data_IF_058755920886
#
_entry.id   IF_058755920886
#
_cell.length_a   1.000
_cell.length_b   1.000
_cell.length_c   1.000
_cell.angle_alpha   90.00
_cell.angle_beta   90.00
_cell.angle_gamma   90.00
#
_symmetry.space_group_name_H-M   'P 1'
#
loop_
_entity.id
_entity.type
_entity.pdbx_description
1 polymer ?
#
# COMPACT_ATOMS: atom_id res chain seq x y z
N UNK A 1 -64.91 -10.53 -4.09
CA UNK A 1 -63.00 -10.67 -4.45
C UNK A 1 -62.69 -9.56 -4.11
N UNK A 2 -61.87 -9.11 -3.49
CA UNK A 2 -61.22 -7.77 -3.08
C UNK A 2 -59.89 -8.07 -3.60
N UNK A 3 -59.37 -6.87 -4.49
CA UNK A 3 -58.32 -6.60 -4.86
C UNK A 3 -57.13 -6.39 -3.89
N UNK A 4 -56.57 -6.62 -2.99
CA UNK A 4 -54.97 -6.53 -2.74
C UNK A 4 -53.93 -5.62 -3.12
N UNK A 5 -53.86 -4.47 -3.26
CA UNK A 5 -53.05 -3.66 -3.64
C UNK A 5 -51.46 -4.25 -2.80
N UNK A 6 -50.66 -4.72 -3.40
CA UNK A 6 -48.94 -5.20 -2.85
C UNK A 6 -48.51 -3.29 -3.02
N UNK A 7 -48.30 -3.31 -1.85
CA UNK A 7 -47.31 -1.67 -2.62
C UNK A 7 -45.90 -2.20 -1.82
N UNK A 8 -45.50 -2.83 -2.69
CA UNK A 8 -43.92 -2.87 -2.61
C UNK A 8 -43.09 -1.08 -2.26
N UNK A 9 -43.20 -1.30 -1.11
CA UNK A 9 -41.97 -0.19 -0.51
C UNK A 9 -40.93 -1.13 -0.44
N UNK A 10 -40.34 -0.06 -1.20
CA UNK A 10 -38.64 -0.58 -1.33
C UNK A 10 -37.92 0.53 -0.43
N UNK A 11 -37.71 -0.33 1.29
CA UNK A 11 -37.12 0.63 1.85
C UNK A 11 -35.67 1.28 1.37
N UNK A 12 -35.47 1.93 0.60
CA UNK A 12 -33.79 2.81 0.17
C UNK A 12 -33.76 3.16 1.85
N UNK A 13 -32.67 2.68 2.21
CA UNK A 13 -32.56 2.52 3.40
C UNK A 13 -30.98 3.39 3.17
N UNK A 14 -31.05 5.11 2.61
CA UNK A 14 -30.27 5.41 2.05
C UNK A 14 -29.07 6.18 3.73
N UNK A 15 -28.43 5.15 3.85
CA UNK A 15 -27.64 5.32 4.84
C UNK A 15 -26.84 6.63 4.81
N UNK A 16 -26.73 7.63 4.91
CA UNK A 16 -25.73 8.86 4.72
C UNK A 16 -24.89 8.35 5.02
N UNK A 17 -23.85 7.91 4.20
CA UNK A 17 -22.54 7.93 4.50
C UNK A 17 -21.88 9.05 4.64
N UNK A 18 -21.19 8.98 6.00
CA UNK A 18 -20.52 10.27 6.75
C UNK A 18 -19.47 10.55 5.82
N UNK A 19 -19.90 11.49 5.50
CA UNK A 19 -18.74 13.15 5.00
C UNK A 19 -17.30 12.04 5.09
N UNK A 20 -16.80 11.85 3.94
CA UNK A 20 -14.97 11.90 4.64
C UNK A 20 -14.08 12.80 4.94
N UNK A 21 -13.55 12.85 6.14
CA UNK A 21 -13.31 14.26 7.00
C UNK A 21 -11.59 13.94 7.09
N UNK A 22 -10.97 14.95 6.06
CA UNK A 22 -9.42 15.30 5.87
C UNK A 22 -8.98 16.20 6.74
N UNK A 23 -8.13 15.80 7.25
CA UNK A 23 -7.35 16.50 8.42
C UNK A 23 -5.58 16.36 8.00
N UNK A 24 -5.72 17.78 7.83
CA UNK A 24 -3.85 17.71 7.19
C UNK A 24 -3.47 18.44 8.71
N UNK A 25 -2.16 18.01 8.94
CA UNK A 25 -1.60 18.51 10.00
C UNK A 25 0.02 18.53 9.87
N UNK A 26 0.61 19.45 10.94
CA UNK A 26 2.31 19.17 11.47
C UNK A 26 2.77 18.68 12.61
N UNK A 27 3.45 17.69 12.03
CA UNK A 27 4.43 17.74 13.61
C UNK A 27 5.02 19.42 14.12
N UNK A 28 4.64 19.80 15.25
CA UNK A 28 4.91 21.19 15.83
C UNK A 28 6.01 20.92 17.02
N UNK A 29 6.50 19.47 17.57
CA UNK A 29 7.45 19.28 18.08
C UNK A 29 6.99 17.81 18.76
N UNK A 30 8.11 17.56 19.62
CA UNK A 30 7.95 15.99 20.49
C UNK A 30 9.45 15.59 20.56
N UNK A 31 9.58 14.62 21.81
CA UNK A 31 10.12 14.11 22.17
C UNK A 31 10.43 12.17 21.84
N UNK A 32 11.35 12.03 22.35
CA UNK A 32 11.02 9.98 21.72
C UNK A 32 11.71 9.57 23.16
N UNK A 33 11.35 8.80 24.23
CA UNK A 33 12.42 8.15 24.54
C UNK A 33 12.61 6.38 24.33
N UNK A 34 13.77 6.66 23.68
CA UNK A 34 13.88 4.53 23.79
C UNK A 34 14.52 3.91 25.48
N UNK A 35 13.05 3.25 25.41
CA UNK A 35 13.45 2.43 27.13
C UNK A 35 14.18 0.79 26.04
N UNK A 36 15.26 0.84 26.71
CA UNK A 36 16.41 -0.42 26.02
C UNK A 36 16.24 -0.68 24.21
N UNK A 37 17.21 -0.68 24.09
CA UNK A 37 17.71 -1.40 22.81
C UNK A 37 18.52 -2.68 23.21
N UNK A 38 17.35 -3.77 22.80
CA UNK A 38 17.71 -5.17 22.83
C UNK A 38 17.71 -5.79 21.13
N UNK A 39 19.33 -5.66 20.65
CA UNK A 39 19.40 -6.07 19.87
C UNK A 39 19.86 -7.84 19.60
N UNK A 40 19.11 -8.07 19.19
CA UNK A 40 18.71 -9.79 19.54
C UNK A 40 19.20 -9.87 18.10
N UNK A 41 20.49 -11.17 18.03
CA UNK A 41 21.28 -11.58 17.01
C UNK A 41 20.95 -12.92 16.89
N UNK A 42 19.87 -12.91 16.09
CA UNK A 42 19.24 -14.67 16.00
C UNK A 42 18.86 -15.00 14.79
N UNK A 43 20.20 -15.45 14.03
CA UNK A 43 20.30 -16.51 12.82
C UNK A 43 19.24 -16.83 12.33
N UNK A 44 18.92 -17.23 10.98
CA UNK A 44 19.42 -16.33 9.96
C UNK A 44 19.01 -14.98 9.59
N UNK A 45 18.24 -14.42 10.53
CA UNK A 45 17.62 -13.19 10.79
C UNK A 45 18.32 -12.29 11.69
N UNK A 46 18.68 -10.66 11.09
CA UNK A 46 18.53 -9.93 12.20
C UNK A 46 17.51 -9.32 12.60
N UNK A 47 16.92 -9.62 13.63
CA UNK A 47 15.71 -8.92 14.46
C UNK A 47 16.66 -7.87 15.08
N UNK A 48 16.59 -6.54 15.04
CA UNK A 48 16.53 -6.03 15.83
C UNK A 48 15.34 -5.34 16.45
N UNK A 49 14.96 -5.75 17.21
CA UNK A 49 13.82 -5.13 17.82
C UNK A 49 14.16 -4.09 18.62
N UNK A 50 14.19 -2.99 18.25
CA UNK A 50 14.35 -1.35 18.39
C UNK A 50 13.01 -1.42 19.58
N UNK A 51 13.54 -1.13 20.67
CA UNK A 51 13.01 -0.84 21.89
C UNK A 51 11.63 -0.05 21.72
N UNK A 52 10.41 -0.10 23.12
CA UNK A 52 9.30 0.76 22.64
C UNK A 52 9.59 2.00 22.95
N UNK A 53 9.52 2.24 21.29
CA UNK A 53 9.43 3.98 21.23
C UNK A 53 8.28 4.37 21.95
N UNK A 54 8.47 5.32 23.02
CA UNK A 54 7.55 5.67 23.92
C UNK A 54 7.57 7.12 23.36
N UNK A 55 6.61 8.09 23.55
CA UNK A 55 6.84 9.86 23.61
C UNK A 55 5.48 10.73 23.36
N UNK A 56 6.05 11.76 22.80
CA UNK A 56 4.73 12.70 23.06
C UNK A 56 4.85 13.50 21.77
N UNK A 57 4.12 13.72 20.77
CA UNK A 57 4.11 14.37 19.77
C UNK A 57 2.88 15.59 19.36
N UNK A 58 3.22 16.55 19.08
CA UNK A 58 2.47 17.76 19.46
C UNK A 58 2.10 17.88 17.64
N UNK A 59 0.70 18.13 17.48
CA UNK A 59 0.49 18.37 16.19
C UNK A 59 -0.67 19.83 15.88
N UNK A 60 -0.55 20.09 14.98
CA UNK A 60 -1.38 21.51 14.27
C UNK A 60 -1.77 21.30 13.72
N UNK A 61 -3.75 21.10 13.09
CA UNK A 61 -4.51 21.00 11.89
C UNK A 61 -4.26 22.42 11.25
N UNK A 62 -4.57 22.28 10.08
CA UNK A 62 -5.00 22.74 8.95
C UNK A 62 -6.33 24.40 9.75
N UNK A 63 -6.95 23.48 10.30
CA UNK A 63 -8.36 24.35 10.84
C UNK A 63 -8.05 25.45 12.27
N UNK A 64 -6.68 24.83 12.25
CA UNK A 64 -6.07 25.55 13.76
C UNK A 64 -6.10 24.90 14.99
N UNK A 65 -6.68 23.76 14.76
CA UNK A 65 -6.77 22.97 16.16
C UNK A 65 -5.45 22.65 16.01
N UNK A 66 -5.38 21.83 17.52
CA UNK A 66 -3.84 21.46 18.12
C UNK A 66 -4.21 20.25 19.02
N UNK A 67 -3.30 19.07 19.23
CA UNK A 67 -3.36 18.14 20.30
C UNK A 67 -2.22 17.81 20.46
N UNK A 68 -2.12 16.45 21.67
CA UNK A 68 -1.17 16.00 21.55
C UNK A 68 -1.56 14.98 21.73
N UNK A 69 -0.76 13.43 21.44
CA UNK A 69 -0.81 12.37 21.47
C UNK A 69 0.74 11.44 22.01
N UNK A 70 -0.02 10.53 22.92
CA UNK A 70 1.39 9.78 22.91
C UNK A 70 1.33 8.31 22.01
N UNK A 71 2.56 8.08 21.89
CA UNK A 71 3.03 7.06 21.35
C UNK A 71 3.19 6.14 22.72
N UNK A 72 2.04 4.86 22.20
CA UNK A 72 2.48 3.65 23.05
C UNK A 72 3.00 2.58 22.28
N UNK A 73 4.42 2.32 22.13
CA UNK A 73 5.33 1.36 21.50
C UNK A 73 5.04 1.33 19.94
N UNK A 74 5.94 1.95 19.39
CA UNK A 74 6.34 1.37 18.09
C UNK A 74 7.19 0.27 18.10
N UNK A 75 6.93 -0.69 17.19
CA UNK A 75 8.25 -1.56 17.31
C UNK A 75 8.71 -1.67 15.89
N UNK A 76 9.44 -0.94 16.06
CA UNK A 76 10.85 -1.24 14.80
C UNK A 76 11.21 -2.64 14.56
N UNK A 77 11.50 -3.08 13.48
CA UNK A 77 11.61 -4.27 12.80
C UNK A 77 12.71 -3.46 12.10
N UNK A 78 14.72 -4.03 12.25
CA UNK A 78 15.43 -4.03 11.40
C UNK A 78 15.33 -5.40 10.94
N UNK A 79 15.55 -4.54 9.56
CA UNK A 79 15.90 -6.60 8.55
C UNK A 79 17.09 -6.20 8.07
N UNK A 80 18.09 -6.95 7.76
CA UNK A 80 19.26 -7.04 7.22
C UNK A 80 19.81 -8.00 6.48
N UNK A 81 19.52 -7.98 4.98
CA UNK A 81 19.58 -8.62 4.20
C UNK A 81 20.41 -7.51 2.98
N UNK A 82 21.54 -7.31 3.35
CA UNK A 82 22.64 -7.21 2.20
C UNK A 82 22.52 -5.53 1.21
N UNK A 83 22.49 -4.53 2.16
CA UNK A 83 22.70 -3.29 1.25
C UNK A 83 22.44 -1.93 2.05
N UNK A 84 21.00 -1.95 2.62
CA UNK A 84 20.81 -0.67 2.70
C UNK A 84 19.48 -1.26 4.31
N UNK A 85 19.96 0.23 5.36
CA UNK A 85 19.81 0.14 6.70
C UNK A 85 18.24 0.34 6.50
N UNK A 86 17.26 -1.18 5.93
CA UNK A 86 15.99 -0.02 6.22
C UNK A 86 15.22 -0.60 7.68
N UNK A 87 14.36 -0.09 8.01
CA UNK A 87 13.60 0.14 9.28
C UNK A 87 12.62 0.08 8.67
N UNK A 88 11.69 -0.35 9.38
CA UNK A 88 10.10 -0.53 8.93
C UNK A 88 9.42 -0.81 9.85
N UNK A 89 8.01 -1.19 10.42
CA UNK A 89 7.40 -1.54 11.65
C UNK A 89 6.19 -1.19 11.01
N UNK A 90 5.27 -1.01 12.56
CA UNK A 90 3.87 -0.38 12.82
C UNK A 90 4.18 0.17 14.21
N UNK A 91 3.27 1.28 14.24
CA UNK A 91 3.30 2.13 15.27
C UNK A 91 2.00 2.55 15.70
N UNK A 92 1.56 1.89 17.14
CA UNK A 92 0.36 2.69 17.73
C UNK A 92 0.57 3.80 18.34
N UNK A 93 -0.62 4.77 18.10
CA UNK A 93 -0.44 6.24 18.17
C UNK A 93 -1.84 6.39 18.67
N UNK A 94 -1.86 6.84 20.46
CA UNK A 94 -3.16 6.97 20.95
C UNK A 94 -3.01 8.84 20.76
N UNK A 95 -4.51 8.85 20.35
CA UNK A 95 -4.64 10.32 20.04
C UNK A 95 -5.62 10.86 21.45
N UNK A 96 -4.96 10.83 22.84
CA UNK A 96 -5.49 11.34 24.01
C UNK A 96 -5.73 12.18 23.94
N UNK A 97 -5.24 13.50 23.83
CA UNK A 97 -5.53 15.15 23.94
C UNK A 97 -6.29 16.01 22.88
N UNK A 98 -7.16 15.12 21.92
CA UNK A 98 -7.47 15.76 20.77
C UNK A 98 -8.92 16.18 21.37
N UNK A 99 -10.08 14.80 22.23
CA UNK A 99 -11.10 15.17 22.38
C UNK A 99 -11.50 14.29 23.93
N UNK A 100 -10.41 14.10 24.46
CA UNK A 100 -10.96 13.42 25.91
C UNK A 100 -11.69 11.96 26.06
N UNK A 101 -10.60 11.18 25.06
CA UNK A 101 -11.33 9.99 24.79
C UNK A 101 -9.80 9.01 25.79
N UNK A 102 -10.76 8.40 26.25
CA UNK A 102 -10.12 7.14 27.76
C UNK A 102 -8.64 6.76 27.01
N UNK A 103 -8.10 6.23 27.53
CA UNK A 103 -6.63 5.40 26.79
C UNK A 103 -7.35 3.98 26.44
N UNK A 104 -6.32 4.07 24.99
CA UNK A 104 -6.49 2.87 23.94
C UNK A 104 -8.15 2.42 23.36
N UNK A 105 -8.54 3.64 23.46
CA UNK A 105 -10.02 3.55 23.07
C UNK A 105 -10.39 4.02 20.88
N UNK A 106 -9.32 4.84 21.01
CA UNK A 106 -8.98 5.07 20.07
C UNK A 106 -7.72 5.19 19.52
N UNK A 107 -7.03 4.10 19.07
CA UNK A 107 -5.44 4.10 18.47
C UNK A 107 -5.33 4.57 17.01
N UNK A 108 -4.60 4.75 16.39
CA UNK A 108 -4.31 5.08 14.80
C UNK A 108 -3.10 4.18 14.63
N UNK A 109 -3.32 3.52 13.90
CA UNK A 109 -2.09 2.40 13.55
C UNK A 109 -1.31 2.62 12.08
N UNK A 110 0.02 3.17 12.39
CA UNK A 110 1.08 3.66 11.34
C UNK A 110 1.76 2.78 10.76
N UNK A 111 2.02 2.35 9.88
CA UNK A 111 2.96 1.47 9.26
C UNK A 111 3.82 2.08 8.29
N UNK A 112 4.95 2.02 8.73
CA UNK A 112 6.30 2.71 7.72
C UNK A 112 7.41 2.59 7.48
N UNK A 113 7.95 3.21 6.75
CA UNK A 113 9.52 3.18 6.69
C UNK A 113 10.55 3.76 6.89
N UNK A 114 11.52 4.03 6.97
CA UNK A 114 12.76 4.76 7.28
C UNK A 114 13.26 4.70 5.84
N UNK A 115 12.96 5.86 5.55
CA UNK A 115 13.68 6.50 4.37
C UNK A 115 15.26 6.81 4.24
N UNK A 116 16.02 7.34 5.45
CA UNK A 116 17.00 7.96 5.84
C UNK A 116 17.66 7.67 7.56
N UNK A 117 18.45 6.90 7.40
CA UNK A 117 19.17 7.20 8.68
C UNK A 117 20.86 7.29 8.61
N UNK A 118 20.93 8.77 9.34
CA UNK A 118 22.19 8.96 9.45
C UNK A 118 23.16 8.94 10.41
N UNK A 119 24.22 8.95 10.78
CA UNK A 119 24.80 9.12 11.80
C UNK A 119 26.57 10.26 11.76
N UNK A 120 26.07 11.29 12.49
CA UNK A 120 27.21 12.41 12.42
C UNK A 120 27.94 13.08 13.45
N UNK A 121 29.05 12.54 13.88
CA UNK A 121 29.33 12.23 15.66
C UNK A 121 28.77 11.94 16.45
N UNK A 122 28.14 12.73 17.32
CA UNK A 122 26.93 12.58 18.24
C UNK A 122 25.58 12.95 17.70
N UNK A 123 25.10 13.45 16.34
CA UNK A 123 24.09 13.50 15.73
C UNK A 123 23.35 12.45 15.26
N UNK A 124 22.34 12.01 15.23
CA UNK A 124 21.49 10.68 14.78
C UNK A 124 20.26 11.84 14.01
N UNK A 125 20.44 11.28 12.88
CA UNK A 125 19.24 11.98 12.18
C UNK A 125 18.30 10.63 11.41
N UNK A 126 16.84 10.59 11.54
CA UNK A 126 16.20 9.98 11.26
C UNK A 126 15.21 10.21 10.22
N UNK A 127 14.78 10.73 9.25
CA UNK A 127 13.47 10.66 8.20
C UNK A 127 12.44 9.24 8.05
N UNK A 128 11.91 9.60 8.56
CA UNK A 128 10.35 8.46 8.53
C UNK A 128 9.61 8.60 7.42
N UNK A 129 8.93 7.50 6.72
CA UNK A 129 7.76 8.12 6.40
C UNK A 129 6.40 6.47 6.40
N UNK A 130 5.36 6.91 6.43
CA UNK A 130 4.54 6.10 6.81
C UNK A 130 3.06 6.29 6.06
N UNK A 131 2.46 5.47 6.38
CA UNK A 131 0.95 5.55 6.04
C UNK A 131 -0.07 4.86 7.05
N UNK A 132 -0.90 5.44 7.90
CA UNK A 132 -2.01 5.47 8.21
C UNK A 132 -2.79 3.64 7.40
N UNK A 133 -3.08 3.17 8.21
CA UNK A 133 -3.50 1.83 8.32
C UNK A 133 -4.64 1.37 9.01
N UNK A 134 -5.57 2.40 9.56
CA UNK A 134 -6.55 2.24 10.22
C UNK A 134 -6.44 2.17 11.60
N UNK A 135 -6.86 2.37 12.46
CA UNK A 135 -7.20 2.39 14.03
C UNK A 135 -8.34 1.49 15.04
N UNK A 136 -8.48 1.86 15.77
CA UNK A 136 -9.96 1.29 17.01
C UNK A 136 -10.71 2.71 17.21
N UNK A 137 -11.84 2.22 17.17
CA UNK A 137 -12.78 3.20 17.47
C UNK A 137 -13.34 4.49 16.03
N UNK A 138 -13.11 5.70 16.54
CA UNK A 138 -13.18 5.98 15.37
C UNK A 138 -12.23 6.46 14.15
N UNK A 139 -10.97 5.62 14.36
CA UNK A 139 -9.75 5.71 13.54
C UNK A 139 -9.76 4.53 12.77
N UNK A 140 -11.13 3.37 13.37
CA UNK A 140 -11.13 2.32 12.36
C UNK A 140 -10.70 2.17 10.94
N UNK A 141 -11.42 2.93 10.07
CA UNK A 141 -10.92 3.24 8.86
C UNK A 141 -10.21 4.27 8.45
N UNK A 142 -9.62 4.83 9.20
CA UNK A 142 -8.58 5.86 9.14
C UNK A 142 -7.69 5.27 8.31
N UNK A 143 -6.80 6.60 7.47
CA UNK A 143 -6.23 6.19 6.28
C UNK A 143 -5.17 7.76 6.01
N UNK A 144 -4.10 7.96 5.00
CA UNK A 144 -3.65 8.90 4.91
C UNK A 144 -2.36 8.75 5.23
N UNK A 145 -0.89 9.36 5.18
CA UNK A 145 0.16 9.65 5.50
C UNK A 145 1.04 10.14 6.65
N UNK A 146 2.44 10.07 7.03
CA UNK A 146 2.93 10.98 7.78
C UNK A 146 4.35 10.94 7.08
N UNK A 147 4.81 12.05 7.28
CA UNK A 147 6.69 12.36 7.07
C UNK A 147 6.98 12.99 8.52
N UNK A 148 7.82 12.36 8.98
CA UNK A 148 8.79 13.21 10.03
C UNK A 148 10.15 12.84 10.02
N UNK A 149 10.81 14.03 10.47
CA UNK A 149 12.44 13.76 10.42
C UNK A 149 12.89 14.05 12.19
N UNK A 150 13.06 13.47 12.55
CA UNK A 150 14.01 13.55 14.07
C UNK A 150 15.75 13.93 14.08
N UNK A 151 16.06 14.81 14.94
CA UNK A 151 17.38 14.56 15.17
C UNK A 151 17.78 14.12 16.70
N UNK A 152 18.07 13.20 16.61
CA UNK A 152 18.42 13.15 18.34
C UNK A 152 17.46 12.70 19.12
N UNK A 153 16.48 11.95 18.26
CA UNK A 153 15.00 11.87 19.19
C UNK A 153 14.16 13.07 19.41
N UNK A 154 14.53 14.51 19.04
CA UNK A 154 13.34 15.21 18.34
C UNK A 154 13.30 15.60 17.15
N UNK A 155 11.64 15.71 17.19
CA UNK A 155 11.16 16.24 15.59
C UNK A 155 11.73 17.54 15.66
N UNK A 156 12.30 17.65 14.50
CA UNK A 156 12.47 18.91 13.63
C UNK A 156 11.48 19.30 12.40
N UNK A 157 10.70 18.15 12.28
CA UNK A 157 9.77 18.50 10.73
C UNK A 157 9.17 17.42 10.66
N UNK A 158 7.46 17.93 10.73
CA UNK A 158 6.86 16.78 10.54
C UNK A 158 5.78 17.04 9.85
N UNK A 159 4.89 16.21 8.76
CA UNK A 159 3.88 16.75 8.25
C UNK A 159 2.51 15.37 7.99
N UNK A 160 1.28 15.85 7.61
CA UNK A 160 1.10 14.69 7.18
C UNK A 160 -0.57 14.48 7.37
N UNK A 161 -1.02 13.75 6.43
CA UNK A 161 -2.73 13.82 6.33
C UNK A 161 -3.59 12.51 6.86
N UNK A 162 -4.57 12.48 8.02
CA UNK A 162 -5.38 11.45 8.08
C UNK A 162 -6.84 11.99 7.20
N UNK A 163 -7.15 10.89 6.89
CA UNK A 163 -8.63 10.74 6.01
C UNK A 163 -9.68 9.87 7.42
N UNK A 164 -10.51 10.04 7.89
CA UNK A 164 -11.83 9.78 8.62
C UNK A 164 -12.79 9.36 7.80
N UNK A 165 -13.60 8.35 8.46
CA UNK A 165 -15.00 8.53 7.70
C UNK A 165 -14.77 6.87 6.60
N UNK A 166 -16.37 6.70 6.19
CA UNK A 166 -15.59 5.29 5.68
C UNK A 166 -15.30 5.01 4.96
N UNK A 167 -14.32 4.72 3.89
CA UNK A 167 -13.90 4.27 2.52
C UNK A 167 -14.76 3.41 2.30
N UNK A 168 -15.43 3.51 0.69
CA UNK A 168 -16.23 2.78 0.44
C UNK A 168 -15.92 1.25 0.54
N UNK A 169 -16.28 0.37 0.48
CA UNK A 169 -16.22 -1.07 1.07
C UNK A 169 -15.88 -1.30 -0.38
N UNK A 170 -14.52 -1.50 -0.74
CA UNK A 170 -13.94 -2.19 -1.44
C UNK A 170 -14.33 -3.90 -1.44
N UNK A 171 -15.01 -4.27 -2.28
CA UNK A 171 -15.20 -5.55 -2.18
C UNK A 171 -14.46 -6.61 -2.64
N UNK A 172 -14.25 -7.96 -2.37
CA UNK A 172 -13.45 -9.28 -3.24
C UNK A 172 -14.22 -8.98 -4.78
N UNK A 173 -15.46 -8.91 -5.07
CA UNK A 173 -16.08 -8.83 -6.58
C UNK A 173 -15.22 -7.97 -7.59
N UNK A 174 -15.29 -6.37 -6.46
CA UNK A 174 -14.78 -5.22 -7.38
C UNK A 174 -13.37 -5.85 -7.85
N UNK A 175 -12.18 -6.08 -6.71
CA UNK A 175 -11.01 -6.65 -7.29
C UNK A 175 -10.88 -7.34 -8.09
N UNK A 176 -11.79 -8.48 -7.95
CA UNK A 176 -11.99 -9.72 -8.98
C UNK A 176 -12.01 -8.96 -10.19
N UNK A 177 -13.58 -7.74 -10.81
CA UNK A 177 -13.28 -7.29 -11.35
C UNK A 177 -12.46 -6.50 -12.13
N UNK A 178 -11.18 -5.76 -11.58
CA UNK A 178 -10.02 -5.02 -11.96
C UNK A 178 -8.94 -5.84 -12.81
N UNK A 179 -8.78 -6.77 -11.81
CA UNK A 179 -7.91 -8.36 -12.17
C UNK A 179 -8.20 -8.92 -13.64
N UNK A 180 -9.65 -8.88 -13.64
CA UNK A 180 -10.29 -9.62 -15.50
C UNK A 180 -9.67 -8.83 -16.38
N UNK A 181 -10.08 -7.12 -15.82
CA UNK A 181 -10.07 -5.62 -16.88
C UNK A 181 -8.21 -5.65 -17.27
N UNK A 182 -7.39 -6.23 -16.18
CA UNK A 182 -6.07 -6.13 -16.39
C UNK A 182 -5.53 -7.23 -17.09
N UNK A 183 -6.09 -8.22 -17.28
CA UNK A 183 -6.02 -9.49 -17.86
C UNK A 183 -7.06 -9.10 -19.50
N UNK A 184 -7.82 -8.50 -19.68
CA UNK A 184 -8.32 -8.42 -20.99
C UNK A 184 -7.81 -7.29 -21.64
N UNK A 185 -6.65 -6.47 -20.78
CA UNK A 185 -6.15 -5.61 -21.23
C UNK A 185 -4.97 -6.27 -22.11
N UNK A 186 -4.08 -7.17 -21.02
CA UNK A 186 -3.08 -7.86 -22.06
C UNK A 186 -3.10 -8.33 -23.26
N UNK A 187 -4.74 -8.53 -23.36
CA UNK A 187 -5.07 -9.30 -24.95
C UNK A 187 -5.59 -8.07 -25.69
N UNK A 188 -5.54 -7.24 -25.73
CA UNK A 188 -6.23 -5.86 -26.51
C UNK A 188 -4.76 -5.93 -27.66
N UNK A 189 -3.90 -5.77 -27.83
CA UNK A 189 -2.31 -5.65 -28.53
C UNK A 189 -2.19 -3.94 -28.19
N UNK A 190 -2.54 -3.31 -27.43
CA UNK A 190 -2.37 -2.34 -26.96
C UNK A 190 -2.09 -1.73 -25.84
N UNK A 191 -0.26 -1.38 -26.06
CA UNK A 191 0.33 -0.76 -24.65
C UNK A 191 -0.29 0.06 -23.97
N UNK A 192 -1.24 1.34 -25.13
CA UNK A 192 -1.59 2.34 -24.04
C UNK A 192 -3.07 1.63 -22.83
N UNK A 193 -3.99 0.67 -23.22
CA UNK A 193 -4.70 0.05 -22.67
C UNK A 193 -4.05 -0.50 -21.92
N UNK A 194 -3.38 -1.40 -21.76
CA UNK A 194 -2.55 -2.07 -20.65
C UNK A 194 -1.80 -1.32 -19.46
N UNK A 195 -1.27 -0.24 -20.09
CA UNK A 195 -0.18 0.85 -18.98
C UNK A 195 -1.44 1.52 -18.40
N UNK A 196 -3.18 1.53 -18.69
CA UNK A 196 -3.91 2.27 -18.49
C UNK A 196 -4.79 1.44 -17.13
N UNK A 197 -4.54 0.24 -16.83
CA UNK A 197 -4.49 -0.28 -16.07
C UNK A 197 -3.45 -0.45 -14.57
N UNK A 198 -2.49 0.56 -14.59
CA UNK A 198 -1.58 0.86 -13.89
C UNK A 198 -1.58 2.57 -13.06
N UNK A 199 -1.37 2.43 -12.25
CA UNK A 199 -1.13 4.18 -11.14
C UNK A 199 0.12 4.66 -12.32
N UNK A 200 0.11 5.65 -11.59
CA UNK A 200 1.58 6.45 -12.32
C UNK A 200 2.64 5.83 -12.19
N UNK A 201 3.00 5.95 -10.93
CA UNK A 201 4.13 5.68 -10.57
C UNK A 201 4.55 3.61 -9.64
N UNK A 202 3.49 3.09 -10.67
CA UNK A 202 3.17 1.73 -10.19
C UNK A 202 4.83 0.99 -10.37
N UNK A 203 4.88 0.22 -9.51
CA UNK A 203 5.98 -0.74 -9.08
C UNK A 203 6.15 -1.93 -9.53
N UNK A 204 6.48 -2.67 -10.84
CA UNK A 204 6.14 -3.50 -11.82
C UNK A 204 7.54 -4.24 -11.83
N UNK A 205 7.70 -5.43 -11.47
CA UNK A 205 8.67 -6.71 -11.36
C UNK A 205 8.18 -7.89 -12.13
N UNK A 206 8.43 -7.69 -13.68
CA UNK A 206 7.75 -8.70 -14.58
C UNK A 206 8.37 -9.02 -15.37
N UNK A 207 9.17 -9.86 -15.61
CA UNK A 207 9.34 -11.11 -14.68
C UNK A 207 10.01 -10.40 -13.47
N UNK A 208 9.95 -11.63 -12.03
CA UNK A 208 10.19 -11.04 -10.51
C UNK A 208 12.26 -11.35 -11.16
N UNK A 209 12.74 -10.38 -10.78
CA UNK A 209 13.80 -9.99 -10.33
C UNK A 209 14.45 -8.66 -12.12
N UNK A 210 13.42 -8.44 -12.23
CA UNK A 210 13.78 -7.20 -13.47
C UNK A 210 14.19 -6.07 -12.57
N UNK A 211 14.79 -5.52 -13.23
CA UNK A 211 14.77 -3.70 -12.97
C UNK A 211 13.18 -3.08 -13.20
N UNK A 212 12.70 -2.40 -11.89
CA UNK A 212 11.63 -1.92 -11.85
C UNK A 212 11.27 -0.95 -12.86
N UNK A 213 10.55 0.01 -13.54
CA UNK A 213 10.33 0.53 -14.16
C UNK A 213 10.06 1.91 -13.11
N UNK A 214 10.45 3.27 -13.88
CA UNK A 214 10.54 4.41 -13.16
C UNK A 214 9.01 5.66 -13.69
N UNK A 215 8.20 5.07 -13.43
CA UNK A 215 6.45 6.14 -14.01
C UNK A 215 5.88 5.71 -15.08
N UNK A 216 4.92 6.41 -15.61
CA UNK A 216 4.56 6.24 -16.64
C UNK A 216 5.11 5.47 -18.11
N UNK A 217 5.67 6.37 -18.44
CA UNK A 217 6.56 6.34 -19.71
C UNK A 217 7.05 5.07 -20.05
N UNK A 218 8.02 4.56 -18.65
CA UNK A 218 8.12 3.28 -18.86
C UNK A 218 7.62 2.06 -18.57
N UNK A 219 5.88 1.96 -18.05
CA UNK A 219 5.09 1.41 -17.99
C UNK A 219 4.78 0.93 -19.20
N UNK A 220 4.25 2.04 -20.14
CA UNK A 220 4.19 2.23 -21.68
C UNK A 220 5.19 1.20 -22.55
N UNK A 221 6.54 1.50 -22.05
CA UNK A 221 7.55 0.88 -22.70
C UNK A 221 7.98 -0.54 -22.53
N UNK A 222 7.19 -1.24 -21.32
CA UNK A 222 6.99 -2.50 -20.92
C UNK A 222 5.63 -3.07 -21.93
N UNK A 223 4.90 -2.60 -21.69
CA UNK A 223 3.75 -2.98 -22.77
C UNK A 223 4.28 -3.00 -24.00
N UNK A 224 4.60 -1.86 -24.77
CA UNK A 224 5.10 -1.78 -26.25
C UNK A 224 6.37 -3.35 -26.23
N UNK A 225 6.96 -3.67 -25.65
CA UNK A 225 8.50 -4.32 -25.56
C UNK A 225 7.61 -5.99 -25.59
N UNK A 226 6.24 -6.26 -24.66
CA UNK A 226 5.82 -7.22 -24.72
C UNK A 226 4.91 -7.08 -26.05
N UNK A 227 3.81 -6.75 -26.52
CA UNK A 227 3.26 -6.84 -27.53
C UNK A 227 4.08 -6.48 -28.79
N UNK A 228 5.05 -6.03 -29.17
CA UNK A 228 5.54 -6.15 -30.17
C UNK A 228 6.43 -7.45 -30.65
N UNK A 229 6.38 -8.62 -29.44
CA UNK A 229 7.12 -9.22 -29.04
C UNK A 229 6.53 -10.69 -30.06
N UNK A 230 5.26 -9.88 -29.93
CA UNK A 230 3.96 -11.19 -30.83
C UNK A 230 3.37 -10.10 -32.01
N UNK A 231 3.03 -11.37 -32.70
CA UNK A 231 1.92 -11.00 -33.91
C UNK A 231 0.40 -10.44 -32.88
N UNK A 232 0.47 -11.75 -32.31
CA UNK A 232 -0.83 -11.59 -31.19
C UNK A 232 -0.62 -12.32 -29.82
N UNK A 233 -0.72 -11.79 -28.65
CA UNK A 233 -0.14 -12.28 -27.31
C UNK A 233 -1.48 -11.83 -26.58
N UNK A 234 -1.73 -12.66 -25.46
CA UNK A 234 -2.40 -12.26 -24.12
C UNK A 234 -2.11 -13.36 -22.51
N UNK A 235 -2.42 -12.70 -21.40
CA UNK A 235 -2.60 -13.72 -20.54
C UNK A 235 -3.59 -14.61 -20.25
N UNK A 236 -4.01 -14.99 -20.20
CA UNK A 236 -5.47 -16.30 -19.90
C UNK A 236 -6.10 -16.47 -18.12
N UNK A 237 -6.36 -15.87 -17.09
CA UNK A 237 -6.19 -16.59 -16.36
C UNK A 237 -7.31 -17.76 -15.74
N UNK A 238 -5.99 -19.01 -15.48
CA UNK A 238 -6.75 -20.25 -14.99
C UNK A 238 -7.25 -19.96 -13.38
N UNK A 239 -6.87 -19.32 -12.44
CA UNK A 239 -7.41 -18.72 -11.03
C UNK A 239 -7.17 -17.90 -10.35
N UNK A 240 -7.93 -16.80 -9.93
CA UNK A 240 -7.89 -15.25 -9.71
C UNK A 240 -8.07 -15.45 -7.66
N UNK A 241 -7.40 -15.12 -6.82
CA UNK A 241 -7.86 -15.04 -5.31
C UNK A 241 -7.52 -13.78 -4.91
N UNK A 242 -8.77 -13.04 -4.30
CA UNK A 242 -8.51 -12.24 -3.47
C UNK A 242 -8.35 -11.78 -2.36
N UNK A 243 -8.07 -11.19 -1.66
CA UNK A 243 -7.96 -10.60 -0.18
C UNK A 243 -7.39 -8.88 -0.20
N UNK A 244 -8.35 -8.54 0.38
CA UNK A 244 -8.41 -6.65 0.27
C UNK A 244 -8.45 -6.46 -1.09
N UNK A 245 -7.53 -5.42 -1.49
CA UNK A 245 -6.28 -4.94 -2.37
C UNK A 245 -5.53 -6.12 -2.73
N UNK A 246 -5.51 -6.96 -2.79
CA UNK A 246 -4.41 -7.70 -3.61
C UNK A 246 -5.14 -8.69 -4.08
N UNK A 247 -4.82 -9.40 -5.39
CA UNK A 247 -5.50 -10.30 -5.86
C UNK A 247 -3.88 -11.50 -6.48
N UNK A 248 -4.51 -12.25 -6.01
CA UNK A 248 -2.90 -13.11 -6.52
C UNK A 248 -3.79 -14.25 -8.38
N UNK A 249 -2.88 -14.75 -9.10
CA UNK A 249 -3.65 -15.12 -10.14
C UNK A 249 -2.58 -15.81 -10.63
N UNK A 250 -3.03 -17.18 -11.15
CA UNK A 250 -2.48 -18.22 -12.23
C UNK A 250 -2.78 -18.17 -13.78
N UNK A 251 -2.01 -17.94 -14.31
CA UNK A 251 -2.35 -17.97 -15.94
C UNK A 251 -1.20 -18.24 -16.77
N UNK A 252 -2.10 -18.85 -17.94
CA UNK A 252 -1.40 -19.37 -19.25
C UNK A 252 -1.07 -18.20 -19.79
N UNK A 253 0.19 -17.51 -20.45
CA UNK A 253 0.10 -17.04 -21.75
C UNK A 253 0.20 -17.71 -23.03
N UNK A 254 -0.44 -16.96 -24.14
CA UNK A 254 -0.95 -18.08 -25.20
C UNK A 254 -0.50 -16.55 -26.23
N UNK A 255 0.65 -16.76 -27.10
CA UNK A 255 0.72 -15.95 -28.33
C UNK A 255 1.66 -16.71 -29.65
N UNK A 256 1.02 -15.52 -31.11
CA UNK A 256 1.86 -15.84 -32.54
C UNK A 256 2.68 -15.46 -32.01
N UNK A 257 3.89 -15.37 -32.52
CA UNK A 257 5.19 -14.86 -33.02
C UNK A 257 5.05 -14.21 -34.10
N UNK A 258 6.06 -13.44 -34.60
CA UNK A 258 6.07 -12.60 -35.79
C UNK A 258 6.72 -13.48 -37.12
N UNK A 259 7.27 -14.65 -37.17
CA UNK A 259 7.40 -15.53 -37.81
C UNK A 259 6.15 -17.18 -38.18
N UNK A 260 5.22 -16.77 -37.24
CA UNK A 260 3.83 -17.55 -37.13
C UNK A 260 3.98 -18.44 -36.45
N UNK A 261 5.00 -19.02 -35.22
CA UNK A 261 4.83 -19.64 -34.41
C UNK A 261 3.64 -19.77 -32.96
N UNK A 262 3.18 -20.80 -32.75
CA UNK A 262 2.64 -20.68 -31.65
C UNK A 262 3.62 -20.85 -30.56
N UNK A 263 3.33 -20.05 -29.37
CA UNK A 263 4.15 -19.60 -28.13
C UNK A 263 3.11 -20.01 -26.64
N UNK A 264 3.68 -20.19 -25.84
CA UNK A 264 2.60 -20.97 -24.85
C UNK A 264 3.98 -20.30 -23.21
N UNK A 265 3.90 -20.20 -22.03
CA UNK A 265 4.21 -20.00 -20.96
C UNK A 265 3.20 -19.46 -19.95
N UNK A 266 3.75 -19.99 -18.61
CA UNK A 266 2.66 -19.85 -17.61
C UNK A 266 3.92 -19.11 -16.37
N UNK A 267 2.88 -18.66 -15.48
CA UNK A 267 3.16 -17.35 -14.25
C UNK A 267 1.83 -17.41 -12.73
N UNK A 268 2.60 -17.01 -12.38
CA UNK A 268 1.45 -16.34 -11.00
C UNK A 268 2.11 -14.82 -11.09
N UNK A 269 0.97 -13.78 -10.91
CA UNK A 269 0.68 -12.33 -10.75
C UNK A 269 0.68 -12.52 -9.13
N UNK A 270 1.12 -11.47 -8.36
CA UNK A 270 0.94 -10.50 -7.61
C UNK A 270 0.91 -9.57 -7.69
N UNK A 271 -0.50 -8.86 -7.86
CA UNK A 271 -1.29 -7.42 -8.07
C UNK A 271 -1.78 -6.82 -7.19
N UNK A 272 -1.58 -5.50 -6.57
CA UNK A 272 -2.14 -4.49 -5.42
C UNK A 272 -2.61 -3.33 -6.20
N UNK A 273 -3.81 -3.63 -5.73
CA UNK A 273 -4.74 -2.25 -6.09
C UNK A 273 -4.62 -1.00 -5.21
N UNK A 274 -4.82 -0.32 -5.67
CA UNK A 274 -5.45 1.16 -4.80
C UNK A 274 -7.06 1.11 -5.09
N UNK A 275 -7.58 2.05 -4.20
CA UNK A 275 -9.04 2.26 -4.04
C UNK A 275 -9.81 2.86 -5.13
N UNK A 276 -9.13 3.05 -6.26
CA UNK A 276 -9.24 3.73 -7.77
C UNK A 276 -9.08 2.43 -8.68
N UNK A 277 -9.04 1.32 -8.07
CA UNK A 277 -8.72 0.17 -9.05
C UNK A 277 -7.38 -0.19 -10.12
N UNK A 278 -6.75 0.97 -9.46
CA UNK A 278 -5.39 1.06 -10.49
C UNK A 278 -4.21 0.14 -9.61
N UNK A 279 -3.08 -0.37 -10.48
CA UNK A 279 -2.50 -0.88 -9.94
C UNK A 279 -1.06 -0.79 -9.16
N UNK A 280 -0.71 -0.84 -7.97
CA UNK A 280 0.15 -0.23 -7.60
C UNK A 280 1.43 -1.15 -7.14
N UNK A 281 0.96 -2.29 -7.73
CA UNK A 281 2.41 -2.61 -7.34
C UNK A 281 2.02 -4.44 -8.22
N UNK A 282 3.17 -4.84 -8.88
CA UNK A 282 2.40 -6.04 -10.21
C UNK A 282 3.86 -6.90 -9.67
N UNK A 283 3.79 -8.16 -9.35
CA UNK A 283 5.45 -8.96 -9.31
C UNK A 283 4.54 -9.92 -10.49
N UNK A 284 5.28 -10.28 -11.19
CA UNK A 284 5.24 -11.57 -12.51
C UNK A 284 5.93 -12.70 -11.96
N UNK A 285 5.71 -13.93 -11.92
CA UNK A 285 7.00 -14.98 -11.33
C UNK A 285 6.11 -15.92 -12.56
N UNK A 286 7.37 -15.76 -13.59
CA UNK A 286 7.24 -16.33 -14.92
C UNK A 286 8.59 -16.32 -15.11
N UNK A 287 9.14 -17.30 -16.11
CA UNK A 287 10.47 -17.72 -16.80
C UNK A 287 10.29 -17.82 -17.92
N UNK A 288 10.86 -16.50 -18.47
CA UNK A 288 11.41 -16.61 -20.12
C UNK A 288 12.03 -17.61 -20.94
N UNK A 289 12.89 -18.66 -20.01
CA UNK A 289 13.35 -19.23 -20.60
C UNK A 289 12.46 -21.13 -20.91
N UNK A 290 11.62 -20.90 -20.12
CA UNK A 290 10.71 -22.09 -20.23
C UNK A 290 9.65 -21.93 -20.94
N UNK A 291 9.43 -20.65 -21.70
CA UNK A 291 8.73 -20.21 -23.21
C UNK A 291 8.79 -21.49 -24.37
N UNK A 292 7.54 -22.16 -24.83
CA UNK A 292 7.60 -22.79 -25.41
C UNK A 292 7.33 -22.70 -26.88
N UNK A 293 7.84 -22.61 -27.71
CA UNK A 293 7.41 -22.11 -29.08
C UNK A 293 7.83 -23.43 -30.46
N UNK A 294 6.33 -23.44 -30.86
CA UNK A 294 6.19 -24.38 -31.98
C UNK A 294 5.93 -24.03 -33.23
#
# INVERSE_FOLDING_TARGET
>A
MKKEVFLLVTLLTITAMKAQETLKFKVIGGYQFAEGYTIQNNAPFIFAQAGQLTGSWHWEFENGRKGNTHINGATANRVLFNGENELFGTMKINMFEFEGSAPDTDLLFLSYKAQKFEVNGSQVTIKVSGEFIGGTGKYKDARGWLTVTSVNGFFEDGKGEIILGETPEITQEQVLEWTNNYFKATQSGDAMIWANTFAENAYINDPYGSPAPNGREEIIKIGENFMSSFESAGLYPEYIYVNGLVATSKWTGKGITNDGKEATFEGINVTTYNEKGKIVSHLGYWDPEKMVIK
#
